data_IF_277629968094
#
_entry.id   IF_277629968094
#
_cell.length_a   1.000
_cell.length_b   1.000
_cell.length_c   1.000
_cell.angle_alpha   90.00
_cell.angle_beta   90.00
_cell.angle_gamma   90.00
#
_symmetry.space_group_name_H-M   'P 1'
#
loop_
_entity.id
_entity.type
_entity.pdbx_description
1 polymer ?
#
# COMPACT_ATOMS: atom_id res chain seq x y z
N UNK A 1 -5.28 -46.85 -21.14
CA UNK A 1 -4.43 -47.20 -21.80
C UNK A 1 -3.53 -45.54 -22.35
N UNK A 2 -2.26 -46.45 -22.10
CA UNK A 2 -0.85 -45.37 -22.35
C UNK A 2 -0.59 -44.02 -22.48
N UNK A 3 0.30 -43.39 -22.23
CA UNK A 3 1.05 -41.91 -21.95
C UNK A 3 2.25 -42.08 -21.23
N UNK A 4 2.65 -43.14 -20.99
CA UNK A 4 4.22 -43.44 -20.08
C UNK A 4 4.95 -43.32 -20.30
N UNK A 5 5.26 -43.96 -21.69
CA UNK A 5 6.50 -44.66 -22.02
C UNK A 5 7.20 -44.04 -23.43
N UNK A 6 7.06 -43.15 -23.77
CA UNK A 6 7.69 -42.26 -25.29
C UNK A 6 9.51 -41.55 -24.18
N UNK A 7 9.59 -40.95 -22.96
CA UNK A 7 11.00 -40.94 -22.97
C UNK A 7 11.66 -41.22 -22.06
N UNK A 8 11.38 -43.03 -22.11
CA UNK A 8 12.63 -43.88 -21.16
C UNK A 8 13.47 -44.38 -22.12
N UNK A 9 13.27 -44.33 -23.90
CA UNK A 9 14.05 -45.41 -24.55
C UNK A 9 15.26 -44.92 -25.98
N UNK A 10 15.33 -43.65 -25.30
CA UNK A 10 16.44 -42.68 -26.35
C UNK A 10 18.01 -42.60 -26.03
N UNK A 11 18.05 -43.08 -24.85
CA UNK A 11 19.31 -43.09 -24.30
C UNK A 11 19.90 -44.18 -23.61
N UNK A 12 19.85 -45.29 -24.68
CA UNK A 12 21.13 -46.85 -24.28
C UNK A 12 21.92 -46.82 -25.51
N UNK A 13 22.70 -45.28 -25.62
CA UNK A 13 23.50 -45.57 -26.31
C UNK A 13 25.25 -46.23 -25.39
N UNK A 14 25.33 -47.68 -25.32
CA UNK A 14 26.54 -48.10 -24.55
C UNK A 14 27.50 -47.35 -25.26
N UNK A 15 27.60 -46.34 -25.25
CA UNK A 15 29.39 -46.03 -25.69
C UNK A 15 30.20 -46.56 -24.52
N UNK A 16 30.78 -47.40 -24.93
CA UNK A 16 32.06 -47.86 -23.64
C UNK A 16 33.20 -47.34 -24.94
N UNK A 17 33.80 -46.37 -24.03
CA UNK A 17 35.27 -45.12 -23.85
C UNK A 17 36.33 -46.58 -23.02
N UNK A 18 36.90 -47.78 -23.22
CA UNK A 18 37.67 -48.53 -22.71
C UNK A 18 37.31 -49.36 -21.45
N UNK A 19 37.28 -49.64 -20.57
CA UNK A 19 37.09 -50.75 -19.67
C UNK A 19 35.84 -49.95 -18.22
N UNK A 20 35.74 -48.69 -18.56
CA UNK A 20 34.84 -48.18 -17.00
C UNK A 20 33.61 -47.72 -17.98
N UNK A 21 32.33 -48.32 -17.38
CA UNK A 21 31.01 -48.45 -17.27
C UNK A 21 30.06 -47.10 -17.16
N UNK A 22 29.94 -46.10 -18.29
CA UNK A 22 29.69 -45.14 -18.27
C UNK A 22 28.57 -44.60 -17.13
N UNK A 23 27.34 -45.71 -17.20
CA UNK A 23 26.52 -45.68 -15.69
C UNK A 23 27.02 -45.51 -14.77
N UNK A 24 28.36 -45.71 -14.13
CA UNK A 24 28.80 -45.88 -12.49
C UNK A 24 29.29 -43.88 -12.34
N UNK A 25 29.69 -43.78 -13.66
CA UNK A 25 30.23 -41.89 -13.58
C UNK A 25 29.10 -41.76 -13.51
N UNK A 26 27.51 -42.05 -14.18
CA UNK A 26 26.75 -40.98 -14.21
C UNK A 26 25.94 -40.95 -12.91
N UNK A 27 26.05 -42.13 -12.40
CA UNK A 27 25.33 -42.53 -10.79
C UNK A 27 26.26 -41.41 -9.61
N UNK A 28 27.03 -41.57 -9.57
CA UNK A 28 28.50 -41.25 -8.62
C UNK A 28 28.13 -39.96 -8.56
N UNK A 29 28.16 -38.99 -9.95
CA UNK A 29 28.34 -37.35 -9.96
C UNK A 29 27.06 -36.75 -9.96
N UNK A 30 25.78 -38.16 -10.19
CA UNK A 30 24.41 -36.68 -10.40
C UNK A 30 24.23 -36.12 -9.05
N UNK A 31 24.67 -36.42 -8.10
CA UNK A 31 24.50 -35.42 -6.92
C UNK A 31 25.30 -34.33 -7.40
N UNK A 32 26.28 -34.03 -7.62
CA UNK A 32 27.32 -33.08 -7.80
C UNK A 32 26.53 -32.03 -9.28
N UNK A 33 26.32 -33.23 -10.01
CA UNK A 33 25.34 -32.41 -11.64
C UNK A 33 24.33 -31.36 -11.03
N UNK A 34 23.60 -32.35 -9.77
CA UNK A 34 22.12 -31.66 -9.46
C UNK A 34 22.41 -30.36 -8.62
N UNK A 35 23.46 -30.78 -7.85
CA UNK A 35 24.27 -29.56 -7.04
C UNK A 35 24.58 -28.52 -7.99
N UNK A 36 25.36 -28.55 -8.97
CA UNK A 36 26.16 -27.83 -10.11
C UNK A 36 24.67 -27.25 -10.82
N UNK A 37 23.84 -27.75 -11.17
CA UNK A 37 22.60 -27.18 -11.77
C UNK A 37 21.95 -26.30 -10.55
N UNK A 38 21.63 -26.43 -9.75
CA UNK A 38 21.14 -25.97 -8.39
C UNK A 38 21.64 -24.19 -8.42
N UNK A 39 23.27 -24.48 -8.21
CA UNK A 39 23.91 -23.73 -7.72
C UNK A 39 23.59 -22.51 -9.09
N UNK A 40 23.77 -22.77 -10.57
CA UNK A 40 23.86 -21.92 -11.35
C UNK A 40 22.14 -21.48 -11.47
N UNK A 41 21.48 -22.10 -11.55
CA UNK A 41 19.57 -21.38 -10.94
C UNK A 41 19.67 -20.52 -10.11
N UNK A 42 20.23 -20.34 -8.59
CA UNK A 42 20.58 -19.62 -8.15
C UNK A 42 21.35 -18.21 -8.40
N UNK A 43 22.43 -18.22 -9.03
CA UNK A 43 23.46 -17.35 -9.44
C UNK A 43 22.55 -16.59 -10.57
N UNK A 44 21.88 -17.20 -11.55
CA UNK A 44 21.61 -16.85 -12.96
C UNK A 44 20.16 -15.83 -12.36
N UNK A 45 19.28 -16.48 -10.79
CA UNK A 45 18.33 -15.40 -10.38
C UNK A 45 18.63 -14.52 -10.08
N UNK A 46 19.84 -14.31 -9.35
CA UNK A 46 20.28 -13.23 -8.94
C UNK A 46 20.73 -12.31 -9.47
N UNK A 47 21.73 -12.89 -10.89
CA UNK A 47 22.22 -11.69 -11.77
C UNK A 47 21.24 -11.48 -12.62
N UNK A 48 19.83 -12.24 -12.79
CA UNK A 48 18.89 -11.35 -13.45
C UNK A 48 18.15 -10.18 -12.43
N UNK A 49 17.95 -10.37 -11.36
CA UNK A 49 17.27 -9.32 -10.07
C UNK A 49 18.66 -8.21 -10.12
N UNK A 50 19.55 -8.42 -10.03
CA UNK A 50 20.65 -7.55 -9.77
C UNK A 50 20.79 -6.33 -11.03
N UNK A 51 20.61 -7.88 -12.54
CA UNK A 51 20.65 -6.72 -13.64
C UNK A 51 19.25 -6.00 -13.47
N UNK A 52 17.93 -6.10 -13.37
CA UNK A 52 16.90 -5.98 -13.19
C UNK A 52 16.83 -4.18 -12.49
N UNK A 53 17.71 -4.10 -11.53
CA UNK A 53 17.96 -3.01 -10.65
C UNK A 53 19.09 -2.20 -11.14
N UNK A 54 19.83 -2.70 -11.74
CA UNK A 54 20.49 -1.48 -12.46
C UNK A 54 20.13 -0.32 -13.52
N UNK A 55 19.27 -1.28 -14.42
CA UNK A 55 18.54 -0.36 -15.36
C UNK A 55 17.22 0.12 -15.36
N UNK A 56 16.80 -0.13 -14.08
CA UNK A 56 15.80 0.73 -13.42
C UNK A 56 15.92 2.01 -13.97
N UNK A 57 14.83 3.05 -14.35
CA UNK A 57 14.42 4.42 -14.61
C UNK A 57 14.09 4.73 -13.39
N UNK A 58 14.50 6.07 -12.70
CA UNK A 58 14.10 6.39 -11.73
C UNK A 58 12.12 6.90 -12.00
N UNK A 59 11.43 6.59 -10.92
CA UNK A 59 9.96 7.20 -10.75
C UNK A 59 9.64 8.61 -11.03
N UNK A 60 8.84 8.64 -11.81
CA UNK A 60 8.41 10.34 -12.91
C UNK A 60 7.55 9.89 -12.41
N UNK A 61 7.13 11.34 -11.52
CA UNK A 61 5.53 12.03 -11.36
C UNK A 61 4.50 12.05 -12.14
N UNK A 62 3.94 11.78 -12.59
CA UNK A 62 2.58 11.61 -13.88
C UNK A 62 1.12 12.75 -13.17
N UNK A 63 0.22 12.98 -14.08
CA UNK A 63 -0.58 13.68 -13.66
C UNK A 63 -1.62 12.57 -13.05
N UNK A 64 -2.49 13.32 -11.82
CA UNK A 64 -3.25 12.17 -11.24
C UNK A 64 -4.39 11.73 -11.77
N UNK A 65 -5.10 10.85 -11.23
CA UNK A 65 -6.63 10.51 -11.95
C UNK A 65 -7.65 11.55 -11.78
N UNK A 66 -8.58 11.57 -13.17
CA UNK A 66 -8.97 12.73 -12.93
C UNK A 66 -10.40 13.35 -12.19
N UNK A 67 -10.79 11.96 -11.49
CA UNK A 67 -11.82 12.15 -10.39
C UNK A 67 -11.68 13.34 -9.04
N UNK A 68 -10.21 13.33 -8.81
CA UNK A 68 -9.91 14.47 -7.94
C UNK A 68 -10.14 15.92 -8.23
N UNK A 69 -9.85 16.12 -9.42
CA UNK A 69 -9.84 17.66 -9.81
C UNK A 69 -11.60 17.62 -10.06
N UNK A 70 -12.45 16.18 -10.85
CA UNK A 70 -13.66 16.64 -10.66
C UNK A 70 -14.52 16.78 -8.76
N UNK A 71 -14.16 16.35 -7.59
CA UNK A 71 -14.20 16.67 -6.56
C UNK A 71 -14.26 17.95 -6.46
N UNK A 72 -13.03 18.69 -6.42
CA UNK A 72 -12.91 20.25 -6.42
C UNK A 72 -13.73 21.20 -7.13
N UNK A 73 -14.50 20.57 -7.82
CA UNK A 73 -15.48 21.52 -9.11
C UNK A 73 -16.92 21.00 -7.74
N UNK A 74 -16.98 19.64 -7.14
CA UNK A 74 -18.50 19.70 -6.57
C UNK A 74 -18.10 19.93 -5.01
N UNK A 75 -17.42 20.03 -4.59
CA UNK A 75 -16.86 20.69 -3.27
C UNK A 75 -17.70 21.72 -2.94
N UNK A 76 -18.93 21.85 -2.02
CA UNK A 76 -19.48 22.94 -1.55
C UNK A 76 -18.40 23.28 -0.33
N UNK A 77 -17.15 24.07 -0.23
CA UNK A 77 -16.53 24.52 0.72
C UNK A 77 -17.46 25.27 1.46
N UNK A 78 -17.08 25.00 3.03
CA UNK A 78 -17.25 25.65 4.00
C UNK A 78 -17.37 26.95 4.39
N UNK A 79 -18.42 28.17 4.27
CA UNK A 79 -18.02 29.51 3.91
C UNK A 79 -16.81 29.72 5.65
N UNK A 80 -16.14 30.87 4.88
CA UNK A 80 -14.80 31.14 5.36
C UNK A 80 -14.77 31.69 6.30
N UNK A 81 -15.71 31.60 7.61
CA UNK A 81 -15.86 31.93 8.89
C UNK A 81 -14.06 31.68 9.26
N UNK A 82 -13.85 32.70 9.82
CA UNK A 82 -12.18 32.74 9.76
C UNK A 82 -12.38 31.72 11.08
N UNK A 83 -11.85 30.81 10.31
CA UNK A 83 -11.23 29.29 11.19
C UNK A 83 -9.19 29.85 11.11
N UNK A 84 -8.76 31.11 12.15
CA UNK A 84 -7.62 31.53 11.39
C UNK A 84 -7.55 32.46 12.84
N UNK A 85 -8.44 32.32 13.53
CA UNK A 85 -8.19 32.96 15.34
C UNK A 85 -8.39 32.08 15.91
N UNK A 86 -7.44 31.46 16.16
CA UNK A 86 -6.84 30.60 17.61
C UNK A 86 -8.30 29.94 18.12
N UNK A 87 -8.15 28.72 17.37
CA UNK A 87 -9.09 27.67 18.60
C UNK A 87 -7.93 27.69 20.11
N UNK A 88 -9.08 28.27 20.48
CA UNK A 88 -7.93 28.40 22.38
C UNK A 88 -7.95 27.33 22.53
N UNK A 89 -6.90 27.15 23.22
CA UNK A 89 -6.03 25.71 23.61
C UNK A 89 -6.77 25.52 24.95
N UNK A 90 -7.46 26.48 25.49
CA UNK A 90 -8.09 26.68 26.46
C UNK A 90 -10.04 25.78 26.44
N UNK A 91 -10.16 25.88 25.57
CA UNK A 91 -11.52 25.23 25.27
C UNK A 91 -11.48 23.90 24.81
N UNK A 92 -10.39 23.65 24.20
CA UNK A 92 -9.94 21.97 23.66
C UNK A 92 -9.76 21.20 25.30
N UNK A 93 -9.57 21.97 26.12
CA UNK A 93 -9.14 21.22 27.50
C UNK A 93 -10.15 20.82 28.25
N UNK A 94 -11.18 19.92 27.87
CA UNK A 94 -12.09 19.41 28.61
C UNK A 94 -11.12 17.87 28.59
N UNK A 95 -11.02 17.47 29.91
CA UNK A 95 -9.99 16.88 31.34
C UNK A 95 -9.66 15.72 30.08
N UNK A 96 -8.13 16.09 29.31
CA UNK A 96 -7.53 15.22 28.84
C UNK A 96 -6.41 14.32 29.77
N UNK A 97 -6.56 14.68 30.79
CA UNK A 97 -5.83 13.58 32.05
C UNK A 97 -5.48 12.69 31.71
N UNK A 98 -6.21 11.82 31.92
CA UNK A 98 -6.45 10.55 31.14
C UNK A 98 -5.72 10.22 29.87
N UNK A 99 -6.15 10.81 29.09
CA UNK A 99 -5.68 11.09 27.60
C UNK A 99 -4.43 11.33 27.37
N UNK A 100 -3.42 12.08 27.95
CA UNK A 100 -2.30 12.99 28.22
C UNK A 100 -1.32 11.79 27.26
N UNK A 101 -0.99 10.51 27.82
CA UNK A 101 -0.23 9.67 27.41
C UNK A 101 -0.41 9.31 26.12
N UNK A 102 -1.28 9.51 26.07
CA UNK A 102 -2.05 9.01 24.14
C UNK A 102 -2.11 10.46 23.33
N UNK A 103 -1.70 11.32 23.78
CA UNK A 103 -1.65 12.78 22.77
C UNK A 103 -0.27 13.24 22.78
N UNK A 104 0.79 12.36 23.40
CA UNK A 104 1.78 13.25 23.98
C UNK A 104 2.69 13.21 22.08
N UNK A 105 3.16 14.08 21.72
CA UNK A 105 4.01 14.66 20.41
C UNK A 105 3.03 15.33 19.30
N UNK A 106 1.85 14.89 19.34
CA UNK A 106 0.86 15.44 18.82
C UNK A 106 0.83 16.72 17.69
N UNK A 107 0.37 16.73 17.03
CA UNK A 107 0.41 18.20 15.93
C UNK A 107 -0.50 18.64 16.57
N UNK A 108 -1.35 19.58 16.59
CA UNK A 108 -2.87 20.77 16.82
C UNK A 108 -4.07 19.63 16.34
N UNK A 109 -3.79 19.07 14.89
CA UNK A 109 -4.44 18.73 13.88
C UNK A 109 -4.63 17.29 14.42
N UNK A 110 -3.83 16.57 15.06
CA UNK A 110 -3.86 15.03 15.47
C UNK A 110 -4.31 14.89 16.75
N UNK A 111 -4.41 15.64 17.87
CA UNK A 111 -5.14 15.92 18.58
C UNK A 111 -6.73 16.20 18.23
N UNK A 112 -7.08 17.39 17.40
CA UNK A 112 -8.10 17.41 17.09
C UNK A 112 -8.69 16.18 16.34
N UNK A 113 -8.32 15.10 15.38
CA UNK A 113 -8.48 13.70 15.01
C UNK A 113 -8.98 13.06 16.28
N UNK A 114 -7.64 13.18 17.31
CA UNK A 114 -7.76 11.77 17.94
C UNK A 114 -8.94 12.16 18.74
N UNK A 115 -9.42 13.63 19.49
CA UNK A 115 -10.75 13.88 19.75
C UNK A 115 -11.89 13.24 19.36
N UNK A 116 -12.03 13.90 18.24
CA UNK A 116 -13.03 13.55 17.28
C UNK A 116 -13.65 12.12 16.81
N UNK A 117 -12.51 11.18 17.08
CA UNK A 117 -12.64 9.32 17.20
C UNK A 117 -12.83 9.19 18.33
N UNK A 118 -12.19 9.16 19.49
CA UNK A 118 -12.04 9.06 21.14
C UNK A 118 -13.17 9.42 22.01
N UNK A 119 -13.00 10.61 21.79
CA UNK A 119 -14.13 11.52 23.25
C UNK A 119 -15.62 12.10 22.50
N UNK A 120 -15.56 11.82 20.63
CA UNK A 120 -16.92 12.29 20.15
C UNK A 120 -17.18 13.87 20.00
N UNK A 121 -15.82 14.70 20.63
CA UNK A 121 -15.58 15.98 20.34
C UNK A 121 -15.18 16.66 19.15
N UNK A 122 -15.71 18.18 19.24
CA UNK A 122 -15.79 18.90 18.16
C UNK A 122 -15.88 17.90 16.28
N UNK A 123 -16.84 17.12 16.15
CA UNK A 123 -16.81 16.02 15.01
C UNK A 123 -17.35 17.59 13.82
N UNK A 124 -18.07 18.33 14.47
CA UNK A 124 -18.29 19.38 13.24
C UNK A 124 -17.13 20.24 12.50
N UNK A 125 -15.86 20.88 13.76
CA UNK A 125 -14.84 21.19 13.48
C UNK A 125 -14.27 20.74 12.09
N UNK A 126 -13.65 19.37 12.86
CA UNK A 126 -13.29 18.43 11.39
C UNK A 126 -14.08 18.18 10.03
N UNK A 127 -15.54 18.07 10.49
CA UNK A 127 -15.79 18.01 8.98
C UNK A 127 -15.40 19.18 8.33
N UNK A 128 -15.82 20.62 8.53
CA UNK A 128 -14.91 21.96 7.67
C UNK A 128 -13.82 21.75 7.81
N UNK A 129 -12.82 21.06 8.32
CA UNK A 129 -11.39 21.12 7.77
C UNK A 129 -11.28 20.23 6.51
N UNK A 130 -12.35 19.15 6.34
CA UNK A 130 -12.13 18.23 5.30
C UNK A 130 -12.51 19.45 3.94
N UNK A 131 -13.65 19.91 4.18
CA UNK A 131 -13.80 20.85 2.71
C UNK A 131 -13.55 22.38 3.24
N UNK A 132 -12.66 22.61 3.50
CA UNK A 132 -11.93 23.65 3.79
C UNK A 132 -11.24 24.47 2.21
N UNK A 133 -11.65 25.75 2.15
CA UNK A 133 -10.95 26.04 0.82
C UNK A 133 -9.50 26.63 0.41
N UNK A 134 -8.88 26.48 1.70
CA UNK A 134 -7.41 26.07 1.09
C UNK A 134 -7.30 25.12 1.81
N UNK A 135 -6.60 24.37 0.45
CA UNK A 135 -5.64 23.21 0.02
C UNK A 135 -5.06 22.24 0.98
N UNK A 136 -4.20 23.24 1.72
CA UNK A 136 -3.12 22.95 2.80
C UNK A 136 -3.83 22.65 4.00
N UNK A 137 -4.95 22.97 4.21
CA UNK A 137 -5.62 22.57 5.59
C UNK A 137 -6.49 21.60 5.41
N UNK A 138 -6.60 20.96 3.96
CA UNK A 138 -7.30 19.98 3.62
C UNK A 138 -6.58 18.85 3.87
N UNK A 139 -4.91 19.00 2.99
CA UNK A 139 -4.17 18.21 3.34
C UNK A 139 -3.65 18.31 4.70
N UNK A 140 -3.31 18.70 5.71
CA UNK A 140 -2.65 18.49 6.91
C UNK A 140 -3.69 17.35 7.63
N UNK A 141 -5.42 18.09 7.78
CA UNK A 141 -6.45 17.19 8.42
C UNK A 141 -6.56 15.91 7.89
N UNK A 142 -6.36 15.36 6.77
CA UNK A 142 -6.05 14.30 6.32
C UNK A 142 -4.61 13.38 6.84
N UNK A 143 -3.44 14.34 6.72
CA UNK A 143 -2.62 13.73 6.92
C UNK A 143 -2.71 13.57 8.81
N UNK A 144 -3.32 13.73 9.33
CA UNK A 144 -3.26 13.52 10.72
C UNK A 144 -4.18 12.53 11.10
N UNK A 145 -5.38 12.66 10.13
CA UNK A 145 -6.32 11.77 10.36
C UNK A 145 -5.46 10.20 10.30
N UNK A 146 -4.81 10.19 8.66
CA UNK A 146 -3.69 9.03 8.68
C UNK A 146 -3.15 8.98 9.54
N UNK A 147 -1.99 9.35 10.17
CA UNK A 147 -1.16 9.47 11.60
C UNK A 147 -1.61 8.75 12.30
N UNK A 148 -3.35 9.28 12.74
CA UNK A 148 -3.45 8.58 14.68
C UNK A 148 -4.45 7.42 14.21
N UNK A 149 -4.72 7.16 12.87
CA UNK A 149 -5.16 5.82 12.65
C UNK A 149 -4.13 4.97 12.65
N UNK A 150 -3.15 4.73 12.00
CA UNK A 150 -2.39 3.93 12.11
C UNK A 150 -1.52 3.92 13.43
N UNK A 151 -1.54 5.16 14.28
CA UNK A 151 -1.00 4.96 15.58
C UNK A 151 -1.51 3.99 16.73
N UNK A 152 -3.01 4.00 16.66
CA UNK A 152 -3.88 3.36 17.24
C UNK A 152 -4.79 2.00 16.74
N UNK A 153 -4.80 2.04 15.47
CA UNK A 153 -5.78 0.68 14.91
C UNK A 153 -5.13 -0.51 15.21
N UNK A 154 -3.34 -0.62 16.24
CA UNK A 154 -3.37 -2.27 16.07
C UNK A 154 -2.65 -2.03 17.62
N UNK A 155 -3.73 -0.82 18.87
CA UNK A 155 -3.42 -0.89 20.31
C UNK A 155 -4.81 -1.38 20.64
N UNK A 156 -4.60 -2.13 21.27
CA UNK A 156 -5.86 -2.73 21.82
C UNK A 156 -6.28 -2.08 23.39
N UNK A 157 -4.73 -2.05 23.98
CA UNK A 157 -5.34 -0.91 25.48
C UNK A 157 -6.14 0.41 25.44
N UNK A 158 -5.83 1.02 24.23
CA UNK A 158 -6.37 2.42 23.79
C UNK A 158 -8.27 2.56 22.98
N UNK A 159 -8.56 1.32 23.51
CA UNK A 159 -9.83 0.99 22.65
C UNK A 159 -10.34 1.53 21.59
N UNK A 160 -9.26 2.23 20.84
CA UNK A 160 -9.32 3.02 19.60
C UNK A 160 -10.44 2.14 18.57
N UNK A 161 -9.93 0.85 18.07
CA UNK A 161 -10.61 -0.15 17.03
C UNK A 161 -12.24 0.47 17.00
N UNK A 162 -12.89 0.01 18.72
CA UNK A 162 -14.30 0.25 18.48
C UNK A 162 -14.70 1.58 18.10
N UNK A 163 -13.78 2.97 18.80
CA UNK A 163 -14.31 4.08 18.53
C UNK A 163 -14.30 4.80 17.60
N UNK A 164 -12.75 4.31 16.39
CA UNK A 164 -12.96 4.41 15.12
C UNK A 164 -13.67 3.85 14.13
N UNK A 165 -14.52 2.58 14.23
CA UNK A 165 -15.23 2.20 14.06
C UNK A 165 -16.99 2.77 13.85
N UNK A 166 -17.52 3.19 15.10
CA UNK A 166 -18.19 4.06 15.16
C UNK A 166 -18.16 5.59 14.78
N UNK A 167 -17.38 6.19 14.94
CA UNK A 167 -16.67 7.49 13.83
C UNK A 167 -17.04 7.56 12.39
N UNK A 168 -16.69 6.26 11.77
CA UNK A 168 -16.74 5.65 10.27
C UNK A 168 -18.35 5.57 10.20
N UNK A 169 -19.01 5.33 11.49
CA UNK A 169 -20.57 5.20 10.80
C UNK A 169 -21.12 6.61 10.98
N UNK A 170 -20.78 7.32 11.62
CA UNK A 170 -21.37 8.48 12.29
C UNK A 170 -20.83 9.96 10.89
N UNK A 171 -19.82 9.35 10.40
CA UNK A 171 -18.94 10.07 9.19
C UNK A 171 -19.77 10.01 7.58
N UNK A 172 -20.26 8.81 7.53
CA UNK A 172 -21.18 8.43 6.26
C UNK A 172 -21.65 9.61 5.69
N UNK A 173 -22.09 10.55 6.05
CA UNK A 173 -22.63 11.75 5.29
C UNK A 173 -21.43 12.82 4.77
N UNK A 174 -20.42 12.22 5.31
CA UNK A 174 -18.97 13.42 5.22
C UNK A 174 -17.94 12.66 4.24
N UNK A 175 -18.46 11.19 4.15
CA UNK A 175 -17.29 10.29 3.49
C UNK A 175 -16.73 10.62 1.93
N UNK A 176 -17.64 11.18 1.34
CA UNK A 176 -17.07 12.18 -0.17
C UNK A 176 -15.57 12.95 0.27
N UNK A 177 -16.02 13.84 1.44
CA UNK A 177 -15.33 15.08 1.53
C UNK A 177 -13.86 14.63 2.29
N UNK A 178 -14.06 13.53 3.38
CA UNK A 178 -12.94 12.71 3.97
C UNK A 178 -11.80 11.76 2.51
N UNK A 179 -12.45 11.48 1.91
CA UNK A 179 -12.16 10.42 0.95
C UNK A 179 -11.32 11.25 -0.17
N UNK A 180 -11.82 12.53 -0.31
CA UNK A 180 -11.25 13.60 -1.53
C UNK A 180 -9.77 14.47 -0.77
N UNK A 181 -9.88 14.86 0.28
CA UNK A 181 -8.82 15.46 1.39
C UNK A 181 -7.97 14.40 1.66
N UNK A 182 -8.18 12.82 1.43
CA UNK A 182 -6.88 12.13 1.90
C UNK A 182 -6.49 11.99 0.25
N UNK A 183 -7.22 12.04 -1.02
CA UNK A 183 -6.53 11.81 -2.07
C UNK A 183 -6.02 12.51 -2.56
N UNK A 184 -6.24 14.18 -2.23
CA UNK A 184 -5.54 15.32 -2.70
C UNK A 184 -4.20 15.17 -1.38
N UNK A 185 -4.26 14.72 -0.53
CA UNK A 185 -2.95 14.63 0.28
C UNK A 185 -1.99 13.47 -0.25
N UNK A 186 -2.60 12.56 -0.76
CA UNK A 186 -1.95 11.27 -0.90
C UNK A 186 -1.19 11.92 -2.24
N UNK A 187 -1.78 12.61 -3.54
CA UNK A 187 -1.67 13.07 -4.69
C UNK A 187 0.02 14.78 -4.41
N UNK A 188 -0.68 15.01 -3.27
CA UNK A 188 0.59 16.11 -3.20
C UNK A 188 1.86 15.59 -2.06
N UNK A 189 1.75 14.47 -1.17
CA UNK A 189 2.78 13.95 -1.24
C UNK A 189 3.64 13.19 -2.14
N UNK A 190 2.91 12.62 -2.72
CA UNK A 190 3.75 12.34 -4.40
C UNK A 190 4.50 13.46 -5.00
N UNK A 191 4.27 14.81 -5.33
CA UNK A 191 4.55 15.89 -5.57
C UNK A 191 5.98 16.23 -4.81
N UNK A 192 6.03 16.34 -3.53
CA UNK A 192 6.77 16.91 -2.51
C UNK A 192 7.53 15.85 -2.28
N UNK A 193 7.38 14.20 -2.56
CA UNK A 193 7.85 13.39 -2.54
C UNK A 193 8.07 12.87 -1.26
N UNK A 194 7.12 13.25 0.07
CA UNK A 194 6.77 12.55 1.60
C UNK A 194 6.22 11.28 1.65
N UNK A 195 7.21 10.80 2.44
CA UNK A 195 6.59 9.44 2.99
C UNK A 195 5.08 9.98 3.95
N UNK A 196 3.89 8.61 3.79
CA UNK A 196 2.89 8.78 4.96
C UNK A 196 2.16 7.54 4.93
N UNK A 197 1.13 7.74 5.29
CA UNK A 197 0.11 6.65 5.97
C UNK A 197 -0.78 6.63 4.61
N UNK A 198 -1.70 7.43 4.62
CA UNK A 198 -2.88 8.00 3.75
C UNK A 198 -3.48 6.44 2.97
N UNK A 199 -2.55 5.81 2.26
CA UNK A 199 -3.07 4.27 1.70
C UNK A 199 -3.84 3.23 2.69
N UNK A 200 -3.38 3.56 3.92
CA UNK A 200 -3.54 2.92 4.97
C UNK A 200 -5.07 3.02 5.43
N UNK A 201 -5.63 4.99 5.58
CA UNK A 201 -6.57 4.73 5.87
C UNK A 201 -7.61 4.97 4.71
N UNK A 202 -7.22 5.70 3.55
CA UNK A 202 -8.03 5.07 2.44
C UNK A 202 -8.40 3.58 2.10
N UNK A 203 -7.86 2.54 2.39
CA UNK A 203 -8.18 1.40 1.97
C UNK A 203 -8.93 0.64 3.27
N UNK A 204 -9.34 1.29 4.54
CA UNK A 204 -10.00 1.52 5.62
C UNK A 204 -11.41 2.03 5.93
N UNK A 205 -11.85 3.35 5.04
CA UNK A 205 -12.63 3.68 4.49
C UNK A 205 -13.96 2.65 4.05
N UNK A 206 -15.43 3.40 4.68
CA UNK A 206 -16.53 2.80 4.14
C UNK A 206 -16.43 3.10 2.62
N UNK A 207 -16.67 2.17 1.86
CA UNK A 207 -17.62 2.39 -0.17
C UNK A 207 -16.39 2.61 -0.60
N UNK A 208 -15.25 1.52 -0.45
CA UNK A 208 -14.36 1.94 -1.39
C UNK A 208 -14.87 1.80 -2.98
N UNK A 209 -14.79 2.71 -3.85
CA UNK A 209 -14.88 2.26 -4.99
C UNK A 209 -14.08 2.04 -6.31
N UNK A 210 -14.12 2.24 -7.25
CA UNK A 210 -13.00 1.75 -8.42
C UNK A 210 -11.75 3.09 -8.26
N UNK A 211 -12.48 4.12 -8.07
CA UNK A 211 -11.97 5.80 -7.91
C UNK A 211 -10.61 5.44 -6.81
N UNK A 212 -10.77 4.72 -5.35
CA UNK A 212 -9.64 4.68 -4.43
C UNK A 212 -9.06 3.59 -5.20
N UNK A 213 -9.46 2.67 -5.60
CA UNK A 213 -8.17 1.50 -6.90
C UNK A 213 -7.39 1.65 -7.62
N UNK A 214 -8.22 3.15 -8.35
CA UNK A 214 -7.37 3.61 -9.84
C UNK A 214 -6.58 4.74 -8.98
N UNK A 215 -6.59 5.40 -8.19
CA UNK A 215 -5.75 6.36 -7.28
C UNK A 215 -4.62 5.59 -6.30
N UNK A 216 -4.71 4.16 -5.91
CA UNK A 216 -3.25 3.33 -5.52
C UNK A 216 -3.04 2.78 -6.75
N UNK A 217 -3.58 2.40 -7.95
CA UNK A 217 -2.48 2.22 -8.82
C UNK A 217 -1.68 3.37 -9.54
N UNK A 218 -2.45 4.63 -8.98
CA UNK A 218 -1.43 5.59 -9.71
C UNK A 218 0.08 5.68 -9.15
N UNK A 219 -0.51 5.87 -7.63
CA UNK A 219 0.40 6.07 -6.41
C UNK A 219 1.40 4.58 -6.44
N UNK A 220 0.85 3.47 -6.40
CA UNK A 220 2.06 2.35 -6.83
C UNK A 220 2.92 2.49 -8.11
N UNK A 221 2.71 2.96 -9.07
CA UNK A 221 3.04 3.43 -10.34
C UNK A 221 4.43 4.75 -10.26
N UNK A 222 3.79 5.97 -9.59
CA UNK A 222 4.41 7.27 -9.71
C UNK A 222 4.81 8.00 -8.22
N UNK A 223 4.55 7.45 -7.17
CA UNK A 223 4.94 8.32 -6.41
C UNK A 223 6.35 7.67 -5.74
N UNK A 224 7.17 8.82 -5.63
CA UNK A 224 8.53 8.92 -5.50
C UNK A 224 9.04 7.73 -4.31
N UNK A 225 8.18 7.97 -2.90
CA UNK A 225 8.72 7.33 -1.71
C UNK A 225 7.52 5.65 -2.17
N UNK A 226 9.24 4.72 -1.80
CA UNK A 226 8.60 3.40 -2.27
C UNK A 226 8.06 2.67 -0.89
N UNK A 227 7.70 2.95 0.00
CA UNK A 227 6.97 2.56 1.09
C UNK A 227 5.84 2.98 0.52
N UNK A 228 4.95 4.21 0.63
CA UNK A 228 3.88 4.55 -0.54
C UNK A 228 3.20 3.84 -1.23
N UNK A 229 4.17 3.44 -2.39
CA UNK A 229 4.06 2.66 -3.38
C UNK A 229 3.65 0.68 -3.06
N UNK A 230 4.39 0.53 -2.08
CA UNK A 230 4.16 -0.71 -1.74
C UNK A 230 2.79 -0.86 -1.31
N UNK A 231 2.68 0.09 -0.02
CA UNK A 231 1.34 0.28 0.45
C UNK A 231 0.18 0.14 -0.67
N UNK A 232 0.14 1.18 -1.60
CA UNK A 232 -0.90 1.08 -2.52
C UNK A 232 -0.82 -0.46 -3.79
N UNK A 233 0.21 -0.35 -3.88
CA UNK A 233 0.19 -2.07 -4.56
C UNK A 233 -0.40 -2.88 -3.76
N UNK A 234 -0.20 -3.10 -2.62
CA UNK A 234 -1.11 -4.06 -1.33
C UNK A 234 -2.04 -4.14 -1.72
N UNK A 235 -2.95 -2.90 -1.68
CA UNK A 235 -4.03 -2.63 -1.63
C UNK A 235 -4.55 -2.74 -2.44
N UNK A 236 -4.11 -2.02 -3.70
CA UNK A 236 -4.84 -2.74 -5.32
C UNK A 236 -4.92 -3.85 -5.67
N UNK A 237 -3.83 -5.03 -5.05
CA UNK A 237 -4.30 -6.42 -5.05
C UNK A 237 -4.93 -7.19 -4.17
N UNK A 238 -5.49 -6.70 -2.96
CA UNK A 238 -6.64 -7.32 -2.30
C UNK A 238 -7.81 -6.38 -2.41
N UNK A 239 -8.10 -5.08 -3.37
CA UNK A 239 -9.33 -4.75 -3.29
C UNK A 239 -9.68 -4.30 -4.47
N UNK A 240 -8.98 -4.77 -5.87
CA UNK A 240 -9.01 -4.49 -7.00
C UNK A 240 -9.76 -5.79 -7.25
N UNK A 241 -10.73 -5.97 -8.28
CA UNK A 241 -11.89 -7.16 -8.99
C UNK A 241 -11.12 -7.57 -10.46
N UNK A 242 -10.38 -6.35 -10.76
CA UNK A 242 -9.53 -6.56 -12.06
C UNK A 242 -8.23 -7.59 -11.96
N UNK A 243 -8.39 -9.02 -12.05
CA UNK A 243 -7.49 -9.51 -12.00
C UNK A 243 -5.84 -9.11 -13.44
N UNK A 244 -6.42 -8.55 -14.76
CA UNK A 244 -5.63 -8.68 -15.45
C UNK A 244 -4.84 -7.14 -15.25
N UNK A 245 -5.70 -5.81 -14.35
CA UNK A 245 -4.65 -4.83 -13.89
C UNK A 245 -3.74 -5.32 -12.67
N UNK A 246 -4.11 -5.92 -11.91
CA UNK A 246 -3.25 -6.44 -10.65
C UNK A 246 -2.33 -7.43 -11.28
N UNK A 247 -2.60 -8.40 -12.81
CA UNK A 247 -1.29 -8.67 -12.89
C UNK A 247 -0.14 -8.08 -13.78
N UNK A 248 -0.88 -6.95 -14.20
CA UNK A 248 -0.13 -6.22 -15.07
C UNK A 248 1.18 -5.05 -14.03
N UNK A 249 0.34 -4.56 -12.90
CA UNK A 249 0.97 -4.26 -12.12
C UNK A 249 2.13 -5.07 -11.13
N UNK A 250 1.71 -5.96 -10.78
CA UNK A 250 2.85 -7.36 -10.44
C UNK A 250 4.00 -7.40 -11.29
N UNK A 251 3.87 -7.72 -12.59
CA UNK A 251 4.76 -7.56 -13.78
C UNK A 251 5.39 -6.67 -14.19
N UNK A 252 5.23 -5.33 -14.51
CA UNK A 252 5.96 -4.14 -14.18
C UNK A 252 6.33 -3.81 -13.14
N UNK A 253 6.44 -4.28 -11.78
CA UNK A 253 6.71 -3.76 -10.55
C UNK A 253 7.89 -4.82 -10.45
N UNK A 254 8.68 -5.65 -11.08
CA UNK A 254 10.02 -6.45 -11.42
C UNK A 254 11.14 -5.83 -11.68
N UNK A 255 10.52 -4.35 -12.56
CA UNK A 255 11.61 -3.32 -12.61
C UNK A 255 11.09 -2.26 -12.12
N UNK A 256 10.85 -2.55 -10.97
CA UNK A 256 10.52 -0.76 -9.55
C UNK A 256 12.36 -0.73 -9.53
N UNK A 257 12.64 0.28 -9.33
CA UNK A 257 14.16 0.60 -8.80
C UNK A 257 14.44 0.17 -7.05
N UNK A 258 13.08 0.13 -6.30
CA UNK A 258 13.50 -0.36 -4.98
C UNK A 258 12.78 -1.87 -5.14
N UNK A 259 14.32 -2.32 -4.39
CA UNK A 259 14.47 -3.82 -4.02
C UNK A 259 13.05 -4.39 -3.34
N UNK A 260 12.58 -3.59 -2.54
CA UNK A 260 11.92 -4.19 -1.59
C UNK A 260 10.45 -3.88 -2.19
N UNK A 261 9.93 -3.05 -3.40
CA UNK A 261 8.90 -3.48 -4.36
C UNK A 261 8.88 -4.53 -5.28
N UNK A 262 10.30 -4.67 -5.48
CA UNK A 262 10.43 -5.85 -6.55
C UNK A 262 9.97 -7.43 -6.01
N UNK A 263 10.50 -7.43 -4.40
CA UNK A 263 9.96 -8.93 -3.84
C UNK A 263 8.83 -8.62 -3.04
N UNK A 264 7.95 -7.25 -2.85
CA UNK A 264 6.52 -7.48 -2.84
C UNK A 264 5.71 -8.32 -3.70
N UNK A 265 6.12 -7.48 -5.26
CA UNK A 265 5.42 -8.13 -6.55
C UNK A 265 5.51 -9.61 -6.62
N UNK A 266 6.62 -10.09 -6.17
CA UNK A 266 6.73 -11.68 -6.51
C UNK A 266 6.03 -12.36 -4.97
N UNK A 267 5.73 -11.74 -4.14
CA UNK A 267 5.35 -12.16 -3.16
C UNK A 267 4.07 -12.26 -3.43
N UNK A 268 3.33 -11.17 -3.74
CA UNK A 268 1.82 -10.83 -3.69
C UNK A 268 1.82 -12.17 -5.26
N UNK A 269 2.27 -12.32 -6.13
CA UNK A 269 2.15 -13.10 -7.13
C UNK A 269 1.92 -14.22 -6.91
N UNK A 270 3.09 -14.80 -5.91
CA UNK A 270 3.04 -16.40 -5.06
C UNK A 270 1.76 -16.83 -4.76
N UNK A 271 1.35 -15.38 -4.01
CA UNK A 271 0.36 -15.76 -3.16
C UNK A 271 -1.04 -15.82 -3.75
N UNK A 272 -1.58 -15.25 -4.49
CA UNK A 272 -2.49 -15.35 -5.64
C UNK A 272 -2.57 -16.75 -6.17
N UNK A 273 -0.91 -17.08 -7.13
CA UNK A 273 -1.15 -18.49 -7.30
C UNK A 273 -1.04 -19.71 -6.84
N UNK A 274 -1.20 -19.46 -5.13
CA UNK A 274 -1.87 -20.47 -3.86
C UNK A 274 -2.80 -20.07 -3.29
N UNK A 275 -3.68 -19.18 -4.13
CA UNK A 275 -4.56 -18.80 -3.31
C UNK A 275 -4.93 -18.42 -1.80
N UNK A 276 -3.69 -17.57 -1.43
CA UNK A 276 -3.23 -16.96 0.30
C UNK A 276 -3.26 -15.58 0.25
N UNK A 277 -4.47 -15.11 -0.73
CA UNK A 277 -4.28 -13.29 -0.28
C UNK A 277 -5.71 -13.55 0.84
N UNK A 278 -5.32 -12.65 1.45
CA UNK A 278 -5.85 -11.62 2.56
C UNK A 278 -7.77 -11.39 1.45
N UNK A 279 -9.08 -12.22 2.00
CA UNK A 279 -9.95 -11.77 1.86
C UNK A 279 -10.12 -10.43 2.53
N UNK A 280 -10.48 -9.08 1.84
CA UNK A 280 -11.16 -8.02 2.53
C UNK A 280 -12.35 -7.97 2.61
N UNK A 281 -13.06 -8.72 3.89
CA UNK A 281 -14.68 -8.69 3.94
C UNK A 281 -14.92 -9.39 5.41
#
# INVERSE_FOLDING_TARGET
MGFGNALTSALSYKFKIGNIDLKVIIFKYKKSFLAICALIILIAGFYIDAVAGIITKPISYAAPPPFVEQYKELIQYSEPEMIIQTVDMSELGRDLSEHKKWIEGFSYEEVLVYKSIMLSESPSELWQLFTHPELDQRIKIASALAAVNIKYTHNEESGFSEKRNQFWLDSIAHMPDIRNALSEALIESARSGEYNRIPYTLAWLPEQGAETVELFLWAARHHPDHNVRRSCMYYVTILSKDKKMVETLLTDAKRDPSYGMRTLALNLRYRQLVGTLPNVH
#
